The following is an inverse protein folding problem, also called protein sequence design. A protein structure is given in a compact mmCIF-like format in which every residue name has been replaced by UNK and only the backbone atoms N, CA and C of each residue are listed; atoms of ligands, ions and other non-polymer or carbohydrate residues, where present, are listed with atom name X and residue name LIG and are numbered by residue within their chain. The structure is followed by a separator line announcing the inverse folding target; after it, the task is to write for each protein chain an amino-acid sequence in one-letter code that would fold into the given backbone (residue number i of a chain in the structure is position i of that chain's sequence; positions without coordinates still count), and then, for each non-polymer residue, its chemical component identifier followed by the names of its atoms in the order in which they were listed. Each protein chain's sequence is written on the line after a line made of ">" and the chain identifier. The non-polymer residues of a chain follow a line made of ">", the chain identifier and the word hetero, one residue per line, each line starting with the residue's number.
data_IF_467158547781
#
_entry.id   IF_467158547781
#
_cell.length_a   1.000
_cell.length_b   1.000
_cell.length_c   1.000
_cell.angle_alpha   90.00
_cell.angle_beta   90.00
_cell.angle_gamma   90.00
#
_symmetry.space_group_name_H-M   'P 1'
#
loop_
_entity.id
_entity.type
_entity.pdbx_description
1 polymer ?
#
# COMPACT_ATOMS: atom_id res chain seq x y z
N UNK A 1 21.61 4.28 -13.90
CA UNK A 1 20.87 4.31 -12.43
C UNK A 1 21.42 2.25 -11.88
N UNK A 2 22.17 2.16 -11.06
CA UNK A 2 22.58 0.81 -10.77
C UNK A 2 21.38 0.36 -10.28
N UNK A 3 20.52 -1.09 -10.83
CA UNK A 3 20.12 -1.51 -9.42
C UNK A 3 20.92 -2.63 -8.18
N UNK A 4 20.14 -2.51 -7.66
CA UNK A 4 20.82 -3.52 -6.16
C UNK A 4 19.59 -4.43 -5.88
N UNK A 5 20.05 -5.63 -5.21
CA UNK A 5 19.35 -6.59 -4.47
C UNK A 5 19.12 -6.37 -3.33
N UNK A 6 17.60 -5.72 -2.80
CA UNK A 6 17.18 -5.46 -1.89
C UNK A 6 15.89 -7.23 -1.41
N UNK A 7 16.57 -7.38 -0.10
CA UNK A 7 15.67 -8.57 0.52
C UNK A 7 14.95 -7.71 1.22
N UNK A 8 13.70 -8.32 1.00
CA UNK A 8 12.44 -8.27 2.52
C UNK A 8 12.29 -9.69 3.00
N UNK A 9 11.16 -9.58 4.07
CA UNK A 9 10.51 -10.34 4.48
C UNK A 9 9.19 -10.26 4.87
N UNK A 10 8.21 -10.94 4.40
CA UNK A 10 7.09 -11.23 4.66
C UNK A 10 6.62 -12.78 4.65
N UNK A 11 5.91 -12.79 5.73
CA UNK A 11 5.07 -13.61 6.50
C UNK A 11 5.90 -14.96 6.63
N UNK A 12 6.95 -14.60 7.32
CA UNK A 12 8.48 -15.57 7.66
C UNK A 12 9.41 -16.12 6.39
N UNK A 13 8.70 -15.61 5.30
CA UNK A 13 9.52 -15.96 3.91
C UNK A 13 10.39 -14.67 3.17
N UNK A 14 11.53 -14.79 2.68
CA UNK A 14 12.45 -13.78 2.22
C UNK A 14 11.93 -14.01 0.92
N UNK A 15 12.27 -12.67 0.31
CA UNK A 15 11.55 -12.62 -1.51
C UNK A 15 12.75 -11.43 -1.81
N UNK A 16 13.08 -11.43 -2.76
CA UNK A 16 14.25 -10.83 -3.44
C UNK A 16 13.85 -9.78 -4.61
N UNK A 17 14.06 -8.72 -4.31
CA UNK A 17 13.98 -7.84 -5.48
C UNK A 17 14.91 -6.76 -6.05
N UNK A 18 15.16 -6.18 -7.11
CA UNK A 18 15.99 -5.43 -7.89
C UNK A 18 15.01 -4.19 -7.57
N UNK A 19 15.72 -3.22 -6.67
CA UNK A 19 15.39 -1.44 -7.01
C UNK A 19 16.50 -0.56 -7.16
N UNK A 20 16.05 0.87 -7.13
CA UNK A 20 17.54 1.62 -7.17
C UNK A 20 17.58 2.37 -5.74
N UNK A 21 18.85 2.88 -5.74
CA UNK A 21 18.79 3.40 -4.31
C UNK A 21 17.33 4.51 -3.83
N UNK A 22 16.83 4.84 -4.81
CA UNK A 22 15.63 5.97 -4.59
C UNK A 22 14.66 4.83 -4.49
N UNK A 23 14.83 3.76 -5.25
CA UNK A 23 13.15 2.97 -4.96
C UNK A 23 13.02 2.37 -3.92
N UNK A 24 14.47 1.61 -2.90
CA UNK A 24 14.42 1.25 -1.76
C UNK A 24 13.79 1.06 -0.46
N UNK A 25 13.78 2.57 -0.47
CA UNK A 25 12.76 3.07 0.92
C UNK A 25 11.47 2.73 0.56
N UNK A 26 10.67 3.21 -0.62
CA UNK A 26 9.64 2.78 -0.81
C UNK A 26 9.18 1.46 -0.85
N UNK A 27 10.18 0.60 -1.67
CA UNK A 27 10.31 -0.65 -1.64
C UNK A 27 9.80 -1.42 -0.29
N UNK A 28 10.63 -1.02 0.62
CA UNK A 28 10.71 -1.83 2.49
C UNK A 28 9.51 -1.20 2.82
N UNK A 29 9.00 -0.21 3.06
CA UNK A 29 7.58 0.51 3.66
C UNK A 29 6.69 -0.33 2.90
N UNK A 30 6.63 -0.61 1.49
CA UNK A 30 5.31 -1.49 1.10
C UNK A 30 5.49 -2.93 1.39
N UNK A 31 6.70 -3.45 1.66
CA UNK A 31 6.96 -5.03 2.35
C UNK A 31 6.23 -4.95 3.72
N UNK A 32 6.74 -4.05 4.27
CA UNK A 32 6.17 -3.97 6.11
C UNK A 32 4.79 -3.54 6.03
N UNK A 33 3.81 -2.64 5.11
CA UNK A 33 2.89 -3.05 5.34
C UNK A 33 2.32 -4.27 4.48
N UNK A 34 2.89 -5.07 3.58
CA UNK A 34 1.73 -6.08 3.04
C UNK A 34 2.29 -7.19 4.58
N UNK A 35 3.22 -7.61 5.18
CA UNK A 35 3.48 -8.40 6.13
C UNK A 35 2.32 -7.70 7.12
N UNK A 36 2.79 -6.62 7.83
CA UNK A 36 1.68 -6.61 8.88
C UNK A 36 0.28 -6.69 8.41
N UNK A 37 -0.36 -6.45 6.96
CA UNK A 37 -1.04 -7.00 6.44
C UNK A 37 -1.80 -8.51 6.70
N UNK A 38 -0.58 -8.94 5.89
CA UNK A 38 -0.80 -10.70 6.69
C UNK A 38 -0.89 -11.43 7.23
N UNK A 39 0.24 -10.68 7.96
CA UNK A 39 0.14 -11.64 9.78
C UNK A 39 -1.23 -11.16 10.56
N UNK A 40 -1.94 -9.84 10.47
CA UNK A 40 -3.14 -9.41 10.81
C UNK A 40 -4.30 -10.73 10.42
N UNK A 41 -4.50 -10.67 9.24
CA UNK A 41 -5.27 -11.55 8.67
C UNK A 41 -5.25 -13.17 8.95
N UNK A 42 -3.94 -13.59 8.97
CA UNK A 42 -3.32 -14.88 9.31
C UNK A 42 -3.67 -15.03 10.67
N UNK A 43 -3.48 -14.02 11.75
CA UNK A 43 -4.04 -14.31 13.30
C UNK A 43 -5.49 -14.36 13.20
N UNK A 44 -6.52 -13.19 12.57
CA UNK A 44 -7.64 -13.91 12.24
C UNK A 44 -8.28 -15.38 11.93
N UNK A 45 -7.56 -15.73 10.96
CA UNK A 45 -7.55 -16.87 10.01
C UNK A 45 -6.82 -18.13 9.81
N UNK A 46 -6.47 -18.81 11.26
CA UNK A 46 -5.00 -19.93 11.55
C UNK A 46 -4.94 -20.59 10.47
N UNK A 47 -6.18 -20.90 9.91
CA UNK A 47 -6.09 -22.24 8.78
C UNK A 47 -6.21 -21.71 7.66
N UNK A 48 -6.17 -20.34 7.01
CA UNK A 48 -5.83 -20.24 5.99
C UNK A 48 -4.10 -20.05 5.15
N UNK A 49 -4.13 -21.01 4.38
CA UNK A 49 -2.30 -21.32 3.51
C UNK A 49 -2.01 -19.96 3.30
N UNK A 50 -1.10 -19.45 2.99
CA UNK A 50 0.11 -18.12 2.69
C UNK A 50 -0.47 -17.76 1.64
N UNK A 51 -0.90 -18.15 0.30
CA UNK A 51 -1.62 -18.06 -0.84
C UNK A 51 -2.57 -17.17 -0.57
N UNK A 52 -3.48 -17.70 0.01
CA UNK A 52 -4.76 -16.76 -0.02
C UNK A 52 -4.91 -16.22 1.07
N UNK A 53 -3.64 -15.96 1.99
CA UNK A 53 -3.55 -14.57 2.53
C UNK A 53 -2.54 -13.59 1.92
N UNK A 54 -2.18 -14.21 1.25
CA UNK A 54 -1.36 -12.97 0.30
C UNK A 54 -2.82 -12.35 -0.69
N UNK A 55 -3.22 -12.76 -1.34
CA UNK A 55 -4.40 -12.32 -2.29
C UNK A 55 -5.42 -11.55 -1.24
N UNK A 56 -5.48 -12.34 -0.35
CA UNK A 56 -6.45 -11.07 0.67
C UNK A 56 -6.09 -9.70 1.31
N UNK A 57 -5.22 -10.00 1.44
CA UNK A 57 -3.92 -8.98 1.83
C UNK A 57 -3.38 -7.81 0.98
N UNK A 58 -3.19 -8.60 -0.72
CA UNK A 58 -3.30 -7.53 -2.19
C UNK A 58 -4.58 -6.71 -2.18
N UNK A 59 -5.79 -7.59 -1.74
CA UNK A 59 -7.64 -6.55 -2.06
C UNK A 59 -7.46 -6.19 -1.13
N UNK A 60 -6.88 -6.20 0.54
CA UNK A 60 -7.44 -5.10 1.08
C UNK A 60 -6.48 -3.60 0.86
N UNK A 61 -5.47 -3.87 1.02
CA UNK A 61 -4.40 -2.66 -0.04
C UNK A 61 -4.70 -2.02 -0.75
N UNK A 62 -5.33 -2.88 -2.10
CA UNK A 62 -5.80 -1.98 -2.95
C UNK A 62 -7.24 -1.33 -2.81
N UNK A 63 -7.85 -1.79 -1.80
CA UNK A 63 -9.18 -1.29 -1.63
C UNK A 63 -8.96 -0.18 -0.84
N UNK A 64 -7.91 -0.05 0.28
CA UNK A 64 -7.28 1.41 1.02
C UNK A 64 -7.12 2.23 0.28
N UNK A 65 -6.23 1.57 -0.70
CA UNK A 65 -5.68 2.99 -1.90
C UNK A 65 -6.40 3.65 -2.64
N UNK A 66 -7.72 2.68 -3.01
CA UNK A 66 -9.10 3.48 -3.93
C UNK A 66 -9.50 4.29 -2.87
N UNK A 67 -9.74 3.82 -1.97
CA UNK A 67 -10.80 5.08 -0.72
C UNK A 67 -9.94 6.10 -0.66
N UNK A 68 -7.94 6.49 -0.52
CA UNK A 68 -7.94 7.15 -0.13
C UNK A 68 -7.59 8.31 -1.27
N UNK A 69 -7.77 7.72 -2.58
CA UNK A 69 -7.65 8.51 -3.98
C UNK A 69 -8.70 8.80 -3.93
N UNK A 70 -10.20 8.38 -3.56
CA UNK A 70 -11.47 9.08 -3.39
C UNK A 70 -11.39 10.44 -2.33
N UNK A 71 -11.25 10.13 -1.35
CA UNK A 71 -11.02 10.89 -0.61
C UNK A 71 -10.31 12.64 -1.04
N UNK A 72 -8.90 11.93 -1.86
CA UNK A 72 -8.13 13.01 -2.19
C UNK A 72 -9.01 13.85 -3.33
N UNK A 73 -9.66 12.98 -4.26
CA UNK A 73 -10.41 13.66 -5.32
C UNK A 73 -11.96 14.51 -4.56
N UNK A 74 -12.33 13.95 -3.58
CA UNK A 74 -13.57 14.64 -2.92
C UNK A 74 -12.92 16.09 -2.18
N UNK A 75 -11.72 15.66 -1.87
CA UNK A 75 -11.16 17.25 -1.26
C UNK A 75 -10.87 18.62 -2.40
N UNK A 76 -10.31 17.90 -3.52
CA UNK A 76 -10.15 18.35 -4.46
C UNK A 76 -11.13 19.47 -4.90
N UNK A 77 -12.41 18.43 -5.45
CA UNK A 77 -13.79 19.01 -5.75
C UNK A 77 -13.94 20.10 -4.97
N UNK A 78 -13.97 19.84 -3.36
CA UNK A 78 -14.32 21.52 -2.20
C UNK A 78 -13.40 22.22 -2.42
N UNK A 79 -12.30 22.18 -2.56
CA UNK A 79 -11.22 23.26 -2.38
C UNK A 79 -11.95 24.08 -3.75
N UNK A 80 -11.71 23.19 -4.94
CA UNK A 80 -12.56 23.89 -6.42
C UNK A 80 -13.81 24.90 -6.06
N UNK A 81 -14.59 24.64 -5.50
CA UNK A 81 -16.26 24.81 -4.83
C UNK A 81 -15.91 26.00 -4.05
N UNK A 82 -14.72 26.02 -3.38
CA UNK A 82 -15.02 26.57 -2.36
C UNK A 82 -13.89 28.18 -3.09
N UNK A 83 -12.88 28.09 -4.01
CA UNK A 83 -12.34 29.37 -4.37
C UNK A 83 -13.31 29.96 -5.66
N UNK A 84 -13.92 28.92 -6.09
CA UNK A 84 -15.66 30.21 -7.33
C UNK A 84 -16.46 30.65 -6.05
N UNK A 85 -16.46 29.90 -5.31
CA UNK A 85 -17.66 31.18 -4.03
C UNK A 85 -17.00 32.57 -3.35
N UNK A 86 -15.76 31.74 -3.30
CA UNK A 86 -15.33 33.20 -3.22
C UNK A 86 -14.77 34.50 -4.17
N UNK A 87 -14.66 33.79 -5.34
CA UNK A 87 -14.42 34.98 -6.59
C UNK A 87 -15.61 35.70 -7.39
N UNK A 88 -16.69 34.62 -6.79
CA UNK A 88 -18.31 35.05 -7.33
C UNK A 88 -18.69 36.26 -6.06
N UNK A 89 -17.62 36.95 -5.04
CA UNK A 89 -18.13 37.98 -4.22
C UNK A 89 -17.18 39.32 -4.37
#
# INVERSE_FOLDING_TARGET
>A
MNQQKVTVRILDREYQFAATDEERPALLTAADQLDATMRSIKRNNTTLGADKVAIMAALNISHEMMQLKNAHDKIGSLRDSLNKALENK
#
